data_IF_645796743894
#
_entry.id   IF_645796743894
#
_cell.length_a   1.000
_cell.length_b   1.000
_cell.length_c   1.000
_cell.angle_alpha   90.00
_cell.angle_beta   90.00
_cell.angle_gamma   90.00
#
_symmetry.space_group_name_H-M   'P 1'
#
loop_
_entity.id
_entity.type
_entity.pdbx_description
1 polymer ?
#
# COMPACT_ATOMS: atom_id res chain seq x y z
N UNK A 1 4.88 -11.26 -5.96
CA UNK A 1 3.73 -10.77 -4.39
C UNK A 1 4.45 -11.22 -3.41
N UNK A 2 3.83 -9.79 -2.77
CA UNK A 2 4.05 -9.83 -1.37
C UNK A 2 3.06 -10.50 -0.15
N UNK A 3 3.39 -11.26 0.68
CA UNK A 3 2.80 -12.14 1.54
C UNK A 3 2.78 -11.68 2.95
N UNK A 4 3.99 -11.14 3.35
CA UNK A 4 4.08 -10.47 4.65
C UNK A 4 3.15 -9.14 4.90
N UNK A 5 2.38 -8.98 5.80
CA UNK A 5 1.98 -7.86 6.95
C UNK A 5 2.52 -6.61 6.87
N UNK A 6 3.31 -7.00 7.20
CA UNK A 6 4.29 -5.97 7.84
C UNK A 6 5.04 -4.82 6.66
N UNK A 7 5.22 -5.51 5.27
CA UNK A 7 6.10 -5.42 4.17
C UNK A 7 4.84 -4.57 3.28
N UNK A 8 3.79 -5.40 3.74
CA UNK A 8 2.86 -5.05 2.15
C UNK A 8 2.21 -3.42 2.70
N UNK A 9 2.01 -3.61 4.42
CA UNK A 9 1.39 -2.31 4.88
C UNK A 9 2.66 -0.94 4.85
N UNK A 10 3.68 -1.69 4.86
CA UNK A 10 4.94 -0.65 4.88
C UNK A 10 5.19 0.57 3.74
N UNK A 11 5.14 -0.92 2.30
CA UNK A 11 4.96 -0.55 0.91
C UNK A 11 3.79 1.06 0.90
N UNK A 12 2.22 0.34 0.89
CA UNK A 12 1.54 1.27 0.98
C UNK A 12 1.76 2.65 1.80
N UNK A 13 1.80 2.52 3.04
CA UNK A 13 2.46 4.15 2.92
C UNK A 13 3.40 4.83 2.75
N UNK A 14 4.43 3.85 1.96
CA UNK A 14 5.59 4.71 1.42
C UNK A 14 4.96 5.05 0.06
N UNK A 15 4.30 4.67 -0.77
CA UNK A 15 3.41 4.93 -1.89
C UNK A 15 2.49 6.13 -1.58
N UNK A 16 2.05 6.48 -0.36
CA UNK A 16 0.81 7.22 -0.40
C UNK A 16 1.93 8.45 0.27
N UNK A 17 3.22 8.65 0.69
CA UNK A 17 4.19 9.66 0.80
C UNK A 17 5.04 9.80 -0.50
N UNK A 18 4.86 9.54 -1.33
CA UNK A 18 6.02 9.51 -2.28
C UNK A 18 7.34 9.29 -2.13
N UNK A 19 7.43 7.94 -0.82
CA UNK A 19 9.00 7.73 -0.50
C UNK A 19 9.45 6.14 -1.91
N UNK A 20 11.20 6.10 -1.03
CA UNK A 20 11.21 5.38 -1.79
C UNK A 20 10.68 3.74 -1.66
N UNK A 21 10.92 2.62 -2.66
CA UNK A 21 10.43 1.79 -2.17
C UNK A 21 11.57 0.36 -2.46
N UNK A 22 11.73 -0.78 -1.94
CA UNK A 22 12.36 -1.35 -2.62
C UNK A 22 12.40 -2.35 -3.85
N UNK A 23 13.36 -2.29 -4.72
CA UNK A 23 12.91 -3.21 -6.15
C UNK A 23 13.50 -4.35 -5.88
N UNK A 24 12.89 -5.45 -6.57
CA UNK A 24 12.98 -6.46 -5.99
C UNK A 24 14.73 -7.20 -6.74
N UNK A 25 15.88 -6.41 -6.98
CA UNK A 25 16.58 -6.55 -7.47
C UNK A 25 17.71 -6.26 -6.81
N UNK A 26 17.63 -5.55 -5.86
CA UNK A 26 18.03 -4.65 -4.71
C UNK A 26 18.27 -3.09 -4.75
N UNK A 27 17.46 -2.53 -5.36
CA UNK A 27 17.82 -1.07 -5.39
C UNK A 27 16.45 -0.16 -4.66
N UNK A 28 16.13 1.00 -5.19
CA UNK A 28 14.63 1.44 -4.76
C UNK A 28 14.29 2.57 -5.72
N UNK A 29 13.31 2.44 -5.44
CA UNK A 29 12.28 3.21 -7.02
C UNK A 29 11.35 3.98 -6.21
N UNK A 30 11.29 5.53 -6.64
CA UNK A 30 9.73 6.51 -6.13
C UNK A 30 8.77 5.74 -7.11
N UNK A 31 7.57 6.00 -6.73
CA UNK A 31 6.31 5.65 -7.59
C UNK A 31 5.23 6.71 -7.47
N UNK A 32 5.08 7.84 -8.31
CA UNK A 32 4.07 8.37 -8.09
C UNK A 32 2.39 7.72 -8.31
N UNK A 33 1.59 7.59 -7.33
CA UNK A 33 0.13 6.69 -7.61
C UNK A 33 -0.55 7.42 -6.38
N UNK A 34 -1.88 7.86 -7.09
CA UNK A 34 -3.25 8.10 -6.91
C UNK A 34 -3.64 7.13 -6.17
N UNK A 35 -4.12 6.17 -6.50
CA UNK A 35 -4.33 4.84 -5.90
C UNK A 35 -3.62 3.32 -5.99
N UNK A 36 -3.56 2.42 -5.10
CA UNK A 36 -2.87 1.77 -5.32
C UNK A 36 -4.10 0.35 -5.32
N UNK A 37 -3.61 -0.80 -6.29
CA UNK A 37 -4.55 -1.71 -6.87
C UNK A 37 -4.77 -2.67 -5.48
N UNK A 38 -5.74 -2.92 -5.28
CA UNK A 38 -5.30 -3.94 -4.12
C UNK A 38 -6.44 -5.83 -4.24
N UNK A 39 -5.69 -6.38 -4.44
CA UNK A 39 -6.02 -8.21 -4.62
C UNK A 39 -6.86 -8.94 -3.29
N UNK A 40 -7.70 -9.81 -3.76
CA UNK A 40 -8.96 -10.37 -2.44
C UNK A 40 -9.00 -11.32 -2.44
N UNK A 41 -8.37 -12.16 -3.84
CA UNK A 41 -8.62 -13.46 -4.55
C UNK A 41 -7.94 -14.80 -3.67
N UNK A 42 -6.42 -14.58 -2.79
CA UNK A 42 -6.18 -15.49 -2.27
C UNK A 42 -6.49 -15.60 -0.84
N UNK A 43 -6.18 -16.77 -0.48
CA UNK A 43 -6.05 -16.87 1.25
C UNK A 43 -5.30 -16.09 1.86
N UNK A 44 -5.51 -15.98 2.87
CA UNK A 44 -4.82 -14.35 3.78
C UNK A 44 -5.04 -13.29 2.98
N UNK A 45 -5.88 -12.97 1.81
CA UNK A 45 -5.59 -11.29 1.18
C UNK A 45 -6.29 -10.63 2.38
N UNK A 46 -7.50 -11.10 2.67
CA UNK A 46 -8.17 -10.03 3.76
C UNK A 46 -7.43 -9.27 4.79
N UNK A 47 -6.60 -10.48 5.30
CA UNK A 47 -6.04 -9.93 6.67
C UNK A 47 -4.58 -8.79 5.97
N UNK A 48 -4.19 -9.14 5.20
CA UNK A 48 -3.75 -8.49 4.00
C UNK A 48 -4.19 -7.07 4.24
N UNK A 49 -5.05 -6.94 2.83
CA UNK A 49 -5.71 -5.25 2.95
C UNK A 49 -6.16 -5.05 4.31
N UNK A 50 -6.86 -5.09 5.48
CA UNK A 50 -6.79 -5.11 6.63
C UNK A 50 -5.67 -4.17 7.58
N UNK A 51 -4.66 -4.92 6.92
CA UNK A 51 -3.15 -4.58 7.08
C UNK A 51 -2.97 -3.29 6.86
N UNK A 52 -3.14 -2.86 5.33
CA UNK A 52 -2.62 -2.21 4.70
C UNK A 52 -3.74 -0.92 5.17
N UNK A 53 -5.33 -1.24 5.17
CA UNK A 53 -5.87 0.01 5.99
C UNK A 53 -6.00 0.44 7.15
N UNK A 54 -5.44 -0.24 8.08
CA UNK A 54 -5.06 0.42 9.20
C UNK A 54 -3.38 0.89 9.30
N UNK A 55 -2.81 0.56 8.77
CA UNK A 55 -1.46 1.41 8.39
C UNK A 55 -1.25 2.94 7.60
N UNK A 56 -2.42 2.24 6.77
CA UNK A 56 -2.62 4.13 6.09
C UNK A 56 -3.26 4.69 6.78
N UNK A 57 -4.25 5.07 8.08
CA UNK A 57 -4.69 5.49 8.91
C UNK A 57 -4.06 5.77 10.08
N UNK A 58 -3.50 4.68 10.46
CA UNK A 58 -2.16 5.17 11.59
C UNK A 58 -1.34 6.28 11.23
N UNK A 59 -0.92 6.31 9.99
CA UNK A 59 -0.15 6.95 9.48
C UNK A 59 -0.62 8.45 9.04
N UNK A 60 -2.28 8.50 8.89
CA UNK A 60 -2.68 9.88 8.77
C UNK A 60 -2.90 9.96 7.25
N UNK A 61 -3.15 9.11 6.16
CA UNK A 61 -3.27 9.04 4.82
C UNK A 61 -5.22 8.75 4.81
N UNK A 62 -5.69 10.10 4.21
CA UNK A 62 -7.14 9.80 4.03
C UNK A 62 -7.09 8.85 3.09
N UNK A 63 -7.85 8.02 3.12
CA UNK A 63 -8.28 6.85 2.14
C UNK A 63 -10.21 6.93 2.17
N UNK A 64 -10.06 7.51 0.47
CA UNK A 64 -11.52 7.41 -0.10
C UNK A 64 -11.69 7.15 -1.73
N UNK A 65 -12.97 7.11 -2.14
CA UNK A 65 -13.15 6.70 -3.30
C UNK A 65 -12.32 8.22 -4.49
N UNK A 66 -11.76 8.18 -5.51
CA UNK A 66 -11.04 8.57 -6.36
C UNK A 66 -12.35 10.40 -6.80
N UNK A 67 -13.97 9.85 -7.04
CA UNK A 67 -14.51 10.67 -7.10
C UNK A 67 -14.52 11.93 -6.22
N UNK A 68 -13.69 11.58 -5.00
CA UNK A 68 -14.08 12.78 -3.85
C UNK A 68 -13.04 13.85 -3.88
N UNK A 69 -11.79 13.44 -4.97
CA UNK A 69 -10.76 14.32 -5.19
C UNK A 69 -10.24 15.01 -6.42
N UNK A 70 -10.95 13.80 -7.36
CA UNK A 70 -11.19 14.74 -8.81
C UNK A 70 -12.15 15.51 -9.19
#
# INVERSE_FOLDING_TARGET
MLTDLHEVASRAVRFAYGEPIPTADGGEVVVQADTPCIHGDTPGAAQLVAAVRAALEEAHVRVQPMAAWL
#
